data_IF_796329894333
#
_entry.id   IF_796329894333
#
_cell.length_a   1.000
_cell.length_b   1.000
_cell.length_c   1.000
_cell.angle_alpha   90.00
_cell.angle_beta   90.00
_cell.angle_gamma   90.00
#
_symmetry.space_group_name_H-M   'P 1'
#
loop_
_entity.id
_entity.type
_entity.pdbx_description
1 polymer ?
#
# COMPACT_ATOMS: atom_id res chain seq x y z
N UNK A 1 0.39 -4.24 43.32
CA UNK A 1 0.85 -3.42 41.38
C UNK A 1 -0.10 -3.01 40.78
N UNK A 2 -0.28 -1.95 39.61
CA UNK A 2 -1.67 -1.65 38.88
C UNK A 2 -1.11 -2.13 37.71
N UNK A 3 -1.82 -3.46 37.44
CA UNK A 3 -1.83 -4.28 36.02
C UNK A 3 -1.88 -3.20 34.89
N UNK A 4 -0.95 -2.46 33.99
CA UNK A 4 -0.70 -1.50 32.86
C UNK A 4 -1.70 -2.83 31.64
N UNK A 5 -2.79 -2.76 31.60
CA UNK A 5 -3.10 -3.74 30.76
C UNK A 5 -3.08 -2.93 29.65
N UNK A 6 -2.05 -3.10 28.64
CA UNK A 6 -1.81 -2.02 27.51
C UNK A 6 -2.99 -2.73 26.37
N UNK A 7 -3.89 -2.31 26.05
CA UNK A 7 -4.69 -2.69 25.07
C UNK A 7 -3.77 -2.39 23.78
N UNK A 8 -3.38 -3.69 22.97
CA UNK A 8 -2.67 -3.37 21.88
C UNK A 8 -3.66 -3.16 20.74
N UNK A 9 -3.54 -1.83 20.49
CA UNK A 9 -4.25 -2.14 19.49
C UNK A 9 -3.82 -2.49 18.17
N UNK A 10 -4.11 -3.20 17.48
CA UNK A 10 -3.46 -3.77 16.50
C UNK A 10 -3.00 -2.76 15.37
N UNK A 11 -2.22 -3.15 14.93
CA UNK A 11 -1.44 -2.09 13.76
C UNK A 11 -1.89 -2.27 12.54
N UNK A 12 -2.55 -1.27 11.77
CA UNK A 12 -3.23 -1.09 10.28
C UNK A 12 -1.84 -0.72 9.22
N UNK A 13 -1.92 -1.17 8.40
CA UNK A 13 -1.32 -1.08 7.06
C UNK A 13 -1.88 -0.34 6.29
N UNK A 14 -0.91 0.53 5.21
CA UNK A 14 -1.22 0.47 4.17
C UNK A 14 0.23 0.49 3.26
N UNK A 15 -0.23 1.03 1.96
CA UNK A 15 0.89 1.08 0.77
C UNK A 15 0.94 2.55 0.14
N UNK A 16 2.00 2.96 -0.29
CA UNK A 16 1.72 4.64 -0.52
C UNK A 16 1.95 4.17 -2.07
N UNK A 17 1.33 4.82 -2.99
CA UNK A 17 1.14 4.67 -5.00
C UNK A 17 1.21 5.76 -4.80
N UNK A 18 2.42 6.65 -4.95
CA UNK A 18 2.06 8.14 -5.80
C UNK A 18 1.80 8.20 -7.32
N UNK A 19 0.68 8.93 -7.47
CA UNK A 19 0.49 9.51 -8.88
C UNK A 19 1.82 9.40 -9.92
N UNK A 20 3.10 10.16 -9.07
CA UNK A 20 4.27 10.47 -9.51
C UNK A 20 5.29 10.42 -8.72
N UNK A 21 6.65 10.42 -9.13
CA UNK A 21 7.58 9.73 -7.82
C UNK A 21 7.41 11.09 -6.77
N UNK A 22 7.75 11.96 -7.40
CA UNK A 22 7.45 13.66 -6.35
C UNK A 22 6.71 13.99 -6.01
N UNK A 23 5.24 13.08 -6.32
CA UNK A 23 3.89 13.93 -5.82
C UNK A 23 4.37 13.57 -4.55
N UNK A 24 2.97 14.02 -3.70
CA UNK A 24 2.41 13.68 -2.29
C UNK A 24 2.19 12.48 -1.88
N UNK A 25 2.14 11.66 -0.89
CA UNK A 25 2.12 10.32 -0.64
C UNK A 25 0.30 10.23 -0.62
N UNK A 26 0.09 8.74 -1.40
CA UNK A 26 -1.15 8.37 -1.29
C UNK A 26 -1.59 7.06 -0.96
N UNK A 27 -2.00 7.24 0.23
CA UNK A 27 -1.87 5.99 1.08
C UNK A 27 -3.57 4.77 1.29
N UNK A 28 -2.83 3.62 0.60
CA UNK A 28 -4.05 2.83 0.30
C UNK A 28 -4.30 1.53 1.31
N UNK A 29 -4.93 1.68 2.54
CA UNK A 29 -5.10 0.46 3.16
C UNK A 29 -5.04 -0.76 2.85
N UNK A 30 -4.20 -1.90 3.16
CA UNK A 30 -4.10 -3.09 3.21
C UNK A 30 -4.78 -4.14 4.23
N UNK A 31 -5.55 -5.19 4.18
CA UNK A 31 -5.93 -6.12 5.05
C UNK A 31 -5.22 -6.69 6.29
N UNK A 32 -3.86 -6.73 5.57
CA UNK A 32 -2.56 -7.51 6.25
C UNK A 32 -1.67 -7.12 5.71
N UNK A 33 -0.78 -6.99 6.69
CA UNK A 33 1.03 -7.12 6.48
C UNK A 33 1.84 -7.87 5.43
N UNK A 34 0.92 -8.90 5.12
CA UNK A 34 1.54 -10.08 3.96
C UNK A 34 1.26 -9.20 2.51
N UNK A 35 -0.30 -9.01 2.52
CA UNK A 35 -0.95 -8.24 1.51
C UNK A 35 0.03 -7.09 0.93
N UNK A 36 0.19 -6.33 2.07
CA UNK A 36 0.96 -5.21 1.58
C UNK A 36 2.36 -5.02 1.33
N UNK A 37 3.22 -6.06 1.93
CA UNK A 37 4.47 -6.86 1.09
C UNK A 37 4.47 -7.25 -0.28
N UNK A 38 3.55 -8.35 -0.06
CA UNK A 38 3.39 -9.04 -1.58
C UNK A 38 3.08 -8.03 -2.64
N UNK A 39 2.33 -6.96 -2.47
CA UNK A 39 2.14 -5.86 -3.05
C UNK A 39 2.97 -4.89 -3.54
N UNK A 40 3.70 -4.34 -2.69
CA UNK A 40 4.98 -3.08 -2.87
C UNK A 40 5.94 -4.42 -3.84
N UNK A 41 6.35 -5.64 -3.31
CA UNK A 41 7.03 -5.67 -4.13
C UNK A 41 6.69 -6.44 -5.91
N UNK A 42 5.54 -7.15 -5.74
CA UNK A 42 4.76 -7.08 -7.20
C UNK A 42 4.51 -5.62 -8.11
N UNK A 43 4.33 -4.32 -7.52
CA UNK A 43 4.24 -3.65 -7.85
C UNK A 43 5.78 -2.71 -8.48
N UNK A 44 6.70 -2.95 -7.60
CA UNK A 44 8.28 -2.27 -7.89
C UNK A 44 8.52 -3.23 -9.38
N UNK A 45 8.29 -4.26 -9.64
CA UNK A 45 8.55 -5.05 -10.21
C UNK A 45 8.32 -5.26 -12.08
N UNK A 46 6.61 -4.83 -11.49
CA UNK A 46 5.57 -4.27 -12.92
C UNK A 46 6.79 -2.98 -13.39
N UNK A 47 6.48 -1.90 -12.64
CA UNK A 47 7.27 -0.55 -12.69
C UNK A 47 8.49 -0.71 -13.54
N UNK A 48 9.60 -1.36 -13.12
CA UNK A 48 10.66 -1.65 -14.28
C UNK A 48 10.56 -2.28 -14.82
N UNK A 49 9.40 -3.40 -15.30
CA UNK A 49 9.11 -3.99 -17.04
C UNK A 49 8.55 -2.98 -17.52
N UNK A 50 7.53 -2.45 -17.18
CA UNK A 50 6.34 -1.14 -17.67
C UNK A 50 7.16 0.13 -18.23
N UNK A 51 8.10 0.63 -17.58
CA UNK A 51 8.52 1.72 -17.62
C UNK A 51 10.58 1.97 -17.79
N UNK A 52 10.97 1.60 -19.19
CA UNK A 52 12.38 1.48 -18.93
C UNK A 52 13.94 2.40 -18.43
N UNK A 53 12.81 3.74 -18.56
CA UNK A 53 13.34 5.00 -18.25
C UNK A 53 13.54 5.33 -16.75
N UNK A 54 12.10 5.37 -16.70
CA UNK A 54 11.96 6.00 -15.29
C UNK A 54 11.17 5.10 -14.33
N UNK A 55 11.31 3.70 -14.89
CA UNK A 55 10.23 2.43 -13.47
C UNK A 55 11.35 2.23 -12.33
N UNK A 56 12.61 2.97 -12.01
CA UNK A 56 13.24 2.74 -11.02
C UNK A 56 13.00 3.24 -9.69
N UNK A 57 12.47 4.97 -10.38
CA UNK A 57 11.93 6.32 -9.78
C UNK A 57 10.80 5.70 -9.20
N UNK A 58 9.79 5.08 -9.68
CA UNK A 58 8.56 4.81 -10.17
C UNK A 58 8.69 3.89 -8.80
N UNK A 59 9.20 2.71 -8.67
CA UNK A 59 9.81 1.50 -7.49
C UNK A 59 9.94 2.10 -6.41
N UNK A 60 10.96 3.05 -6.24
CA UNK A 60 11.73 3.58 -5.37
C UNK A 60 10.38 4.62 -4.28
N UNK A 61 10.10 5.15 -5.07
CA UNK A 61 8.59 5.61 -4.33
C UNK A 61 7.20 4.91 -4.14
N UNK A 62 7.01 4.08 -4.07
CA UNK A 62 6.33 2.91 -3.73
C UNK A 62 6.74 1.75 -2.16
N UNK A 63 6.08 2.66 -1.09
CA UNK A 63 6.37 2.26 0.01
C UNK A 63 5.39 1.25 1.21
N UNK A 64 5.82 0.50 1.95
CA UNK A 64 4.46 -0.43 2.60
C UNK A 64 5.36 0.08 4.18
N UNK A 65 3.67 0.84 4.68
CA UNK A 65 4.06 1.58 6.09
C UNK A 65 2.53 1.47 7.22
N UNK A 66 2.84 1.78 8.18
CA UNK A 66 2.05 1.97 9.37
C UNK A 66 0.80 2.93 9.07
N UNK A 67 -0.71 2.29 8.91
CA UNK A 67 -1.29 3.37 8.92
C UNK A 67 -1.67 4.01 9.90
N UNK A 68 -0.92 5.33 9.48
CA UNK A 68 -1.64 6.57 10.56
C UNK A 68 -2.98 7.46 10.83
N UNK A 69 -3.87 6.93 10.33
CA UNK A 69 -5.03 7.58 10.10
C UNK A 69 -6.09 6.46 10.99
N UNK A 70 -7.71 6.85 10.83
CA UNK A 70 -8.00 6.16 12.07
C UNK A 70 -8.73 4.85 11.66
N UNK A 71 -9.23 3.82 12.56
CA UNK A 71 -9.65 2.58 12.39
C UNK A 71 -10.40 2.87 11.58
N UNK A 72 -11.76 3.80 11.45
CA UNK A 72 -13.28 3.42 10.54
C UNK A 72 -12.68 3.84 9.62
N UNK A 73 -11.51 5.01 9.00
CA UNK A 73 -11.26 5.34 7.46
C UNK A 73 -10.42 3.76 6.95
N UNK A 74 -9.83 3.35 7.70
CA UNK A 74 -8.98 2.14 7.06
C UNK A 74 -10.40 0.89 6.72
N UNK A 75 -11.11 0.95 7.70
CA UNK A 75 -12.22 -0.34 7.56
C UNK A 75 -12.95 0.55 6.07
N UNK A 76 -13.31 1.44 6.28
CA UNK A 76 -14.02 1.85 5.04
C UNK A 76 -13.61 2.02 3.93
N UNK A 77 -12.62 2.22 3.26
CA UNK A 77 -11.82 2.35 2.75
C UNK A 77 -11.59 0.54 2.10
N UNK A 78 -11.33 -0.15 3.25
CA UNK A 78 -11.21 -1.66 2.44
C UNK A 78 -12.83 -2.68 2.36
N UNK A 79 -13.74 -1.76 2.88
CA UNK A 79 -15.10 -2.16 2.14
C UNK A 79 -15.53 -1.63 0.75
N UNK A 80 -15.45 -0.27 0.84
CA UNK A 80 -15.45 0.25 -0.50
C UNK A 80 -14.50 0.05 -1.84
N UNK A 81 -13.44 -0.47 -1.34
CA UNK A 81 -12.06 -0.63 -2.76
C UNK A 81 -11.95 -2.37 -1.97
N UNK A 82 -12.97 -3.21 -2.53
CA UNK A 82 -12.56 -4.69 -2.16
C UNK A 82 -12.12 -5.06 -3.13
N UNK A 83 -10.77 -5.68 -3.15
CA UNK A 83 -9.57 -6.68 -3.30
C UNK A 83 -8.64 -5.74 -4.34
N UNK A 84 -8.70 -4.50 -4.33
CA UNK A 84 -8.61 -3.62 -4.94
C UNK A 84 -6.89 -3.96 -5.37
N UNK A 85 -5.98 -4.30 -3.78
CA UNK A 85 -4.45 -5.08 -4.23
C UNK A 85 -4.37 -5.92 -5.30
N UNK A 86 -5.61 -6.85 -5.68
CA UNK A 86 -5.20 -7.67 -6.76
C UNK A 86 -5.58 -7.11 -7.91
N UNK A 87 -6.14 -5.82 -8.16
CA UNK A 87 -6.35 -5.43 -9.27
C UNK A 87 -5.45 -4.37 -9.62
N UNK A 88 -4.86 -3.41 -9.05
CA UNK A 88 -3.85 -2.39 -9.17
C UNK A 88 -2.96 -3.02 -10.05
N UNK A 89 -2.17 -2.08 -10.96
CA UNK A 89 -0.87 -3.03 -12.11
C UNK A 89 -0.49 -1.95 -13.20
N UNK A 90 0.88 -1.90 -12.87
CA UNK A 90 1.38 -1.46 -13.99
C UNK A 90 1.39 -1.89 -15.65
N UNK A 91 1.42 -3.44 -15.50
CA UNK A 91 1.09 -4.06 -16.64
C UNK A 91 -0.34 -3.79 -17.52
N UNK A 92 -1.04 -3.06 -17.19
CA UNK A 92 -2.47 -2.89 -18.07
C UNK A 92 -3.21 -4.38 -18.11
N UNK A 93 -4.24 -3.82 -18.45
CA UNK A 93 -5.25 -5.16 -18.84
C UNK A 93 -4.66 -5.70 -20.85
N UNK A 94 -3.39 -5.59 -20.63
CA UNK A 94 -2.54 -6.58 -21.54
C UNK A 94 -2.23 -6.15 -23.18
N UNK A 95 -1.27 -5.06 -23.34
CA UNK A 95 -1.35 -5.14 -24.75
C UNK A 95 -1.57 -3.54 -25.48
#
# INVERSE_FOLDING_TARGET
MKDVNTEITPTLWCVNIPEEPESSPILHPVPTQKIGKQLVYRLKKEALQAFPTVGQCIADAITFEEWQGSKEDHEKYLQDNKNWWLETTFLGEGG
#
